data_IF_858146953768
#
_entry.id   IF_858146953768
#
_cell.length_a   1.000
_cell.length_b   1.000
_cell.length_c   1.000
_cell.angle_alpha   90.00
_cell.angle_beta   90.00
_cell.angle_gamma   90.00
#
_symmetry.space_group_name_H-M   'P 1'
#
loop_
_entity.id
_entity.type
_entity.pdbx_description
1 polymer ?
#
# COMPACT_ATOMS: atom_id res chain seq x y z
N UNK A 1 -11.90 -28.89 12.00
CA UNK A 1 -10.81 -29.25 12.53
C UNK A 1 -10.27 -28.34 13.27
N UNK A 2 -10.08 -29.37 14.55
CA UNK A 2 -9.70 -28.73 15.68
C UNK A 2 -8.33 -28.00 15.69
N UNK A 3 -7.92 -26.99 15.53
CA UNK A 3 -7.30 -25.97 15.52
C UNK A 3 -5.70 -26.80 16.16
N UNK A 4 -5.96 -26.58 17.51
CA UNK A 4 -5.51 -26.51 18.51
C UNK A 4 -4.19 -27.42 18.20
N UNK A 5 -4.43 -27.97 17.63
CA UNK A 5 -2.88 -29.18 17.37
C UNK A 5 -1.97 -29.13 16.31
N UNK A 6 -2.35 -28.05 15.73
CA UNK A 6 -1.98 -27.60 14.05
C UNK A 6 -0.26 -26.92 14.62
N UNK A 7 0.68 -27.37 13.79
CA UNK A 7 1.95 -26.32 13.95
C UNK A 7 1.71 -25.28 13.29
N UNK A 8 2.60 -24.09 13.58
CA UNK A 8 2.35 -22.90 13.37
C UNK A 8 2.70 -22.80 11.32
N UNK A 9 3.40 -23.71 11.09
CA UNK A 9 3.67 -23.87 9.47
C UNK A 9 2.22 -24.17 8.46
N UNK A 10 1.44 -25.73 9.58
CA UNK A 10 0.09 -26.07 9.13
C UNK A 10 -0.83 -24.77 9.03
N UNK A 11 -0.88 -23.93 10.55
CA UNK A 11 -1.41 -22.85 10.31
C UNK A 11 -1.52 -21.91 9.19
N UNK A 12 -0.34 -21.62 8.80
CA UNK A 12 0.10 -20.67 7.98
C UNK A 12 -0.48 -21.63 6.27
N UNK A 13 0.09 -22.63 6.18
CA UNK A 13 -0.53 -23.35 4.99
C UNK A 13 -1.81 -23.48 4.65
N UNK A 14 -2.74 -23.46 5.73
CA UNK A 14 -4.25 -23.69 5.74
C UNK A 14 -4.57 -22.20 5.61
N UNK A 15 -4.27 -21.31 6.87
CA UNK A 15 -4.86 -19.49 6.31
C UNK A 15 -4.62 -19.34 5.07
N UNK A 16 -3.62 -19.46 4.19
CA UNK A 16 -3.30 -18.68 3.15
C UNK A 16 -4.67 -19.60 2.09
N UNK A 17 -4.86 -20.72 2.35
CA UNK A 17 -5.56 -21.35 1.07
C UNK A 17 -6.62 -20.27 0.93
N UNK A 18 -7.47 -19.41 1.85
CA UNK A 18 -8.42 -18.62 1.97
C UNK A 18 -8.81 -17.55 1.43
N UNK A 19 -7.15 -16.92 1.38
CA UNK A 19 -6.99 -15.39 0.61
C UNK A 19 -7.65 -15.75 -0.65
N UNK A 20 -7.71 -16.81 -1.29
CA UNK A 20 -8.28 -16.73 -2.65
C UNK A 20 -9.35 -16.75 -2.80
N UNK A 21 -10.59 -16.22 -1.40
CA UNK A 21 -11.67 -15.83 -1.12
C UNK A 21 -12.47 -14.58 -0.99
N UNK A 22 -11.06 -13.80 -1.06
CA UNK A 22 -11.30 -12.54 -0.56
C UNK A 22 -11.68 -12.07 -1.51
N UNK A 23 -12.87 -10.60 -1.85
CA UNK A 23 -13.15 -10.50 -2.59
C UNK A 23 -13.00 -9.26 -3.02
N UNK A 24 -12.77 -8.44 -2.01
CA UNK A 24 -12.53 -6.39 -1.64
C UNK A 24 -10.89 -6.57 -1.32
N UNK A 25 -10.05 -6.22 -2.11
CA UNK A 25 -8.25 -6.37 -2.42
C UNK A 25 -8.12 -4.73 -2.72
N UNK A 26 -7.15 -4.60 -1.30
CA UNK A 26 -6.05 -3.11 -1.82
C UNK A 26 -5.07 -3.67 -2.03
N UNK A 27 -4.34 -3.21 -3.20
CA UNK A 27 -2.78 -3.07 -3.32
C UNK A 27 -2.38 -1.85 -3.08
N UNK A 28 -1.57 -2.20 -2.41
CA UNK A 28 -0.33 -0.93 -2.13
C UNK A 28 1.22 -1.17 -3.26
N UNK A 29 1.19 -0.29 -3.54
CA UNK A 29 3.06 -0.20 -4.58
C UNK A 29 3.33 1.61 -3.66
N UNK A 30 5.03 0.92 -3.37
CA UNK A 30 5.57 2.33 -3.08
C UNK A 30 6.40 2.50 -4.56
N UNK A 31 7.13 3.85 -4.39
CA UNK A 31 7.99 4.93 -5.36
C UNK A 31 9.19 3.64 -5.84
N UNK A 32 9.76 3.47 -4.89
CA UNK A 32 10.72 2.42 -4.79
C UNK A 32 10.30 0.95 -5.73
N UNK A 33 9.16 0.54 -5.44
CA UNK A 33 8.71 -0.60 -6.60
C UNK A 33 8.31 -0.10 -7.91
N UNK A 34 8.02 1.31 -8.40
CA UNK A 34 8.06 1.79 -9.50
C UNK A 34 9.13 2.39 -10.51
N UNK A 35 9.95 2.80 -9.40
CA UNK A 35 11.29 3.49 -10.32
C UNK A 35 12.41 2.11 -10.49
N UNK A 36 13.40 2.50 -11.49
CA UNK A 36 14.23 1.78 -11.56
C UNK A 36 15.58 2.80 -10.67
N UNK A 37 16.29 1.98 -10.20
CA UNK A 37 16.95 2.59 -8.66
C UNK A 37 18.06 3.51 -9.50
N UNK A 38 18.31 3.05 -10.51
CA UNK A 38 19.75 3.33 -10.95
C UNK A 38 19.71 5.38 -11.15
N UNK A 39 18.69 5.46 -11.69
CA UNK A 39 18.01 6.22 -12.66
C UNK A 39 16.98 7.32 -12.20
N UNK A 40 15.83 6.68 -11.24
CA UNK A 40 15.05 7.59 -10.46
C UNK A 40 13.50 7.58 -11.56
N UNK A 41 13.99 6.92 -12.56
CA UNK A 41 12.79 6.84 -14.05
C UNK A 41 11.69 5.46 -13.52
N UNK A 42 10.75 5.85 -14.27
CA UNK A 42 9.22 5.24 -13.91
C UNK A 42 9.91 3.46 -14.99
N UNK A 43 9.73 2.73 -14.36
CA UNK A 43 9.77 1.05 -14.60
C UNK A 43 8.24 0.64 -15.12
N UNK A 44 8.04 1.01 -16.38
CA UNK A 44 7.14 0.71 -17.29
C UNK A 44 6.98 -0.23 -17.13
N UNK A 45 7.40 -1.75 -17.76
CA UNK A 45 7.55 -2.80 -17.12
C UNK A 45 6.68 -3.27 -16.12
N UNK A 46 7.44 -2.63 -14.66
CA UNK A 46 6.48 -3.16 -13.50
C UNK A 46 5.36 -3.06 -13.63
N UNK A 47 4.85 -1.64 -14.29
CA UNK A 47 3.88 -0.89 -14.21
C UNK A 47 2.34 -1.92 -15.17
N UNK A 48 3.44 -2.28 -16.03
CA UNK A 48 2.69 -3.12 -16.63
C UNK A 48 2.12 -4.54 -16.36
N UNK A 49 3.11 -4.93 -15.55
CA UNK A 49 2.76 -6.52 -14.99
C UNK A 49 1.74 -6.34 -13.90
N UNK A 50 1.81 -5.04 -12.89
CA UNK A 50 1.09 -5.08 -11.93
C UNK A 50 -0.54 -4.18 -12.84
N UNK A 51 -0.74 -3.29 -13.71
CA UNK A 51 -2.02 -3.34 -14.29
C UNK A 51 -2.80 -4.70 -14.94
N UNK A 52 -1.87 -5.35 -15.61
CA UNK A 52 -2.31 -7.02 -15.66
C UNK A 52 -2.99 -7.80 -14.57
N UNK A 53 -2.30 -7.60 -13.31
CA UNK A 53 -2.63 -8.63 -12.49
C UNK A 53 -3.80 -8.06 -11.38
N UNK A 54 -3.96 -6.67 -11.82
CA UNK A 54 -5.01 -5.91 -10.86
C UNK A 54 -6.18 -6.11 -11.99
N UNK A 55 -6.12 -5.93 -13.13
CA UNK A 55 -7.04 -6.31 -14.26
C UNK A 55 -7.80 -7.81 -14.56
N UNK A 56 -6.51 -8.57 -14.18
CA UNK A 56 -6.71 -10.17 -13.95
C UNK A 56 -7.94 -10.44 -12.57
N UNK A 57 -7.42 -9.85 -11.47
CA UNK A 57 -8.11 -10.19 -10.51
C UNK A 57 -9.68 -9.58 -10.27
N UNK A 58 -9.89 -8.33 -11.09
CA UNK A 58 -11.04 -7.24 -11.46
C UNK A 58 -11.97 -8.87 -12.15
N UNK A 59 -11.33 -9.46 -13.16
CA UNK A 59 -12.18 -10.11 -14.09
C UNK A 59 -12.61 -11.68 -13.65
N UNK A 60 -11.78 -11.83 -12.44
CA UNK A 60 -12.07 -12.87 -11.12
C UNK A 60 -13.38 -12.25 -10.74
N UNK A 61 -13.94 -11.05 -11.11
CA UNK A 61 -14.96 -10.73 -10.06
C UNK A 61 -14.31 -10.19 -8.77
N UNK A 62 -13.46 -9.86 -8.24
CA UNK A 62 -12.71 -9.17 -6.98
C UNK A 62 -13.02 -7.95 -7.39
N UNK A 63 -12.96 -7.08 -6.60
CA UNK A 63 -13.28 -5.38 -6.11
C UNK A 63 -11.56 -4.94 -5.50
N UNK A 64 -11.10 -4.09 -6.92
CA UNK A 64 -10.00 -4.06 -6.72
C UNK A 64 -9.39 -2.46 -6.39
N UNK A 65 -8.57 -2.01 -5.03
CA UNK A 65 -8.31 -0.45 -5.16
C UNK A 65 -6.76 -0.76 -5.00
N UNK A 66 -6.07 0.28 -6.06
CA UNK A 66 -5.16 0.35 -5.86
C UNK A 66 -3.95 1.88 -5.02
N UNK A 67 -3.37 1.79 -4.08
CA UNK A 67 -3.05 3.32 -3.44
C UNK A 67 -1.22 2.91 -4.07
N UNK A 68 -1.11 4.23 -4.59
CA UNK A 68 -0.05 4.30 -5.39
C UNK A 68 0.76 5.29 -4.76
N UNK A 69 1.67 5.23 -4.67
CA UNK A 69 3.59 6.10 -4.69
C UNK A 69 3.46 6.69 -6.03
N UNK A 70 4.41 7.85 -5.69
CA UNK A 70 5.64 8.00 -7.02
C UNK A 70 5.10 9.20 -7.30
N UNK A 71 4.08 9.97 -7.19
CA UNK A 71 3.95 11.24 -7.82
C UNK A 71 4.54 12.29 -7.77
N UNK A 72 5.22 12.73 -6.72
CA UNK A 72 6.19 13.61 -6.74
C UNK A 72 7.66 12.99 -7.31
N UNK A 73 8.22 11.83 -7.27
CA UNK A 73 9.55 11.38 -8.17
C UNK A 73 8.82 11.64 -9.48
N UNK A 74 7.82 11.27 -10.60
CA UNK A 74 7.06 11.69 -11.41
C UNK A 74 7.32 13.19 -12.11
N UNK A 75 7.16 13.93 -11.45
CA UNK A 75 6.89 15.25 -11.37
C UNK A 75 8.29 15.96 -11.31
N UNK A 76 9.34 15.88 -10.02
CA UNK A 76 10.35 15.86 -10.57
C UNK A 76 11.04 15.81 -12.02
N UNK A 77 10.87 14.27 -12.52
CA UNK A 77 12.10 14.02 -13.51
C UNK A 77 11.13 15.17 -14.37
N UNK A 78 10.04 14.97 -14.69
CA UNK A 78 9.32 15.91 -16.00
C UNK A 78 9.47 17.06 -15.53
N UNK A 79 9.93 18.16 -14.64
CA UNK A 79 10.36 19.45 -14.50
C UNK A 79 11.54 19.23 -14.85
N UNK A 80 12.61 18.54 -14.44
CA UNK A 80 14.09 18.90 -14.95
C UNK A 80 14.11 18.36 -16.28
N UNK A 81 13.67 17.35 -17.16
CA UNK A 81 13.68 17.44 -18.46
C UNK A 81 13.12 18.62 -19.29
N UNK A 82 12.02 19.39 -19.02
CA UNK A 82 11.66 20.12 -19.69
C UNK A 82 11.94 21.84 -19.22
N UNK A 83 12.78 21.98 -18.31
CA UNK A 83 12.71 23.15 -17.86
C UNK A 83 14.18 23.63 -17.41
N UNK A 84 14.76 24.96 -17.46
CA UNK A 84 15.82 25.58 -16.92
C UNK A 84 16.47 25.18 -14.87
N UNK A 85 15.64 24.49 -14.76
CA UNK A 85 15.71 24.04 -13.23
C UNK A 85 16.69 22.87 -13.30
N UNK A 86 17.64 22.96 -12.38
CA UNK A 86 19.21 22.30 -12.76
C UNK A 86 18.83 21.60 -11.18
N UNK A 87 18.06 21.63 -10.41
CA UNK A 87 18.50 21.04 -9.02
C UNK A 87 16.68 20.81 -8.11
N UNK A 88 16.26 20.11 -8.64
CA UNK A 88 15.50 19.29 -7.13
C UNK A 88 16.00 18.18 -6.31
N UNK A 89 16.00 18.23 -5.43
CA UNK A 89 16.65 17.65 -4.41
C UNK A 89 15.74 16.94 -3.21
N UNK A 90 15.97 16.07 -2.58
CA UNK A 90 14.86 15.34 -1.98
C UNK A 90 14.46 16.32 -0.49
N UNK A 91 15.78 17.53 -0.12
CA UNK A 91 15.72 17.84 1.12
C UNK A 91 14.73 19.11 0.80
N UNK A 92 14.60 19.49 -1.04
CA UNK A 92 13.57 20.71 -1.83
C UNK A 92 12.83 20.87 -0.98
N UNK A 93 12.81 22.04 -0.39
CA UNK A 93 11.50 22.77 0.28
C UNK A 93 10.44 22.26 -0.02
N UNK A 94 9.38 22.00 0.81
CA UNK A 94 7.89 21.55 1.00
C UNK A 94 6.84 21.90 -0.87
N UNK A 95 7.03 22.75 -0.89
CA UNK A 95 6.28 23.85 -1.81
C UNK A 95 6.62 23.17 -3.35
N UNK A 96 7.96 23.36 -3.41
CA UNK A 96 8.53 22.51 -4.33
C UNK A 96 8.33 21.10 -4.55
N UNK A 97 8.20 20.13 -3.30
CA UNK A 97 7.48 19.01 -2.80
C UNK A 97 6.44 18.98 -4.06
N UNK A 98 5.00 19.80 -3.67
CA UNK A 98 3.95 20.13 -3.98
C UNK A 98 3.84 20.04 -5.40
N UNK A 99 4.48 21.08 -5.79
CA UNK A 99 4.42 21.84 -7.19
C UNK A 99 5.17 20.54 -7.94
N UNK A 100 5.85 19.57 -7.83
CA UNK A 100 6.57 18.43 -8.13
C UNK A 100 5.17 17.33 -8.24
N UNK A 101 4.60 17.11 -6.67
CA UNK A 101 3.91 16.24 -7.14
C UNK A 101 1.92 16.71 -7.51
N UNK A 102 2.00 18.08 -8.07
CA UNK A 102 0.33 18.02 -8.56
C UNK A 102 1.18 17.96 -10.35
N UNK A 103 2.23 17.85 -10.79
CA UNK A 103 2.87 18.01 -12.31
C UNK A 103 2.87 16.58 -12.29
N UNK A 104 3.41 15.60 -11.03
CA UNK A 104 3.70 13.92 -11.41
C UNK A 104 2.27 13.46 -10.92
N UNK A 105 1.45 14.06 -10.76
CA UNK A 105 0.04 12.93 -10.13
C UNK A 105 -0.74 13.19 -11.64
N UNK A 106 -0.70 14.10 -12.20
CA UNK A 106 -1.40 14.12 -13.57
C UNK A 106 -0.66 13.08 -14.32
N UNK A 107 0.72 12.91 -14.84
CA UNK A 107 1.26 11.84 -15.43
C UNK A 107 1.25 10.67 -14.74
N UNK A 108 1.34 10.41 -13.70
CA UNK A 108 1.07 9.39 -12.98
C UNK A 108 -0.14 8.62 -13.67
N UNK A 109 -1.26 9.35 -13.37
CA UNK A 109 -2.64 8.75 -13.48
C UNK A 109 -2.61 8.57 -15.17
N UNK A 110 -2.12 9.49 -16.22
CA UNK A 110 -1.75 8.92 -17.61
C UNK A 110 -1.30 7.64 -17.84
N UNK A 111 -0.27 7.40 -17.10
CA UNK A 111 0.25 6.59 -17.26
C UNK A 111 -0.25 4.88 -16.77
N UNK A 112 -0.93 4.79 -15.87
CA UNK A 112 -2.16 3.58 -15.73
C UNK A 112 -3.18 4.11 -16.20
N UNK A 113 -3.62 4.89 -16.59
CA UNK A 113 -5.14 4.95 -17.56
C UNK A 113 -4.55 4.08 -18.71
N UNK A 114 -3.11 4.46 -19.05
CA UNK A 114 -2.66 4.02 -20.82
C UNK A 114 -2.90 2.43 -20.35
N UNK A 115 -2.09 2.02 -19.13
CA UNK A 115 -2.08 0.33 -19.25
C UNK A 115 -3.16 -0.41 -18.64
N UNK A 116 -4.38 0.15 -17.92
CA UNK A 116 -5.42 -0.23 -17.83
C UNK A 116 -6.16 -0.16 -19.06
N UNK A 117 -6.13 0.94 -20.08
CA UNK A 117 -6.99 0.68 -21.23
C UNK A 117 -6.51 -0.41 -21.74
N UNK A 118 -5.08 -0.83 -22.00
CA UNK A 118 -4.72 -2.23 -22.61
C UNK A 118 -5.57 -3.47 -22.44
N UNK A 119 -6.00 -3.15 -21.02
CA UNK A 119 -6.72 -4.65 -20.66
C UNK A 119 -8.17 -5.03 -20.12
N UNK A 120 -9.02 -3.44 -21.07
CA UNK A 120 -10.21 -2.69 -20.83
C UNK A 120 -10.59 -2.94 -19.91
N UNK A 121 -10.01 -2.46 -18.57
CA UNK A 121 -9.98 -1.72 -17.38
C UNK A 121 -10.14 -0.04 -17.09
N UNK A 122 -10.85 0.67 -16.36
CA UNK A 122 -11.11 1.71 -16.56
C UNK A 122 -10.48 2.55 -15.23
N UNK A 123 -9.54 3.19 -15.08
CA UNK A 123 -9.13 3.84 -13.60
C UNK A 123 -9.10 5.09 -13.39
N UNK A 124 -9.74 4.97 -11.98
CA UNK A 124 -10.49 6.47 -11.23
C UNK A 124 -9.65 7.03 -9.84
N UNK A 125 -9.35 8.45 -10.03
CA UNK A 125 -7.89 8.98 -9.49
C UNK A 125 -8.50 9.33 -7.97
N UNK A 126 -8.78 9.09 -6.60
CA UNK A 126 -8.49 9.39 -5.42
C UNK A 126 -7.81 10.12 -4.83
N UNK A 127 -8.13 11.53 -4.49
CA UNK A 127 -6.38 11.75 -3.60
C UNK A 127 -7.60 12.28 -2.17
N UNK A 128 -6.75 11.85 -1.24
CA UNK A 128 -7.14 11.97 0.12
C UNK A 128 -6.04 12.60 0.81
N UNK A 129 -6.35 13.24 2.11
CA UNK A 129 -5.82 14.09 2.73
C UNK A 129 -6.33 13.23 4.60
N UNK A 130 -5.03 13.39 5.83
CA UNK A 130 -5.87 13.02 7.05
C UNK A 130 -7.05 13.82 7.41
N UNK A 131 -7.31 15.38 6.78
CA UNK A 131 -8.93 15.74 6.97
C UNK A 131 -9.68 15.20 6.51
N UNK A 132 -9.86 14.02 5.33
CA UNK A 132 -10.44 13.87 4.22
C UNK A 132 -11.31 12.20 5.14
N UNK A 133 -10.68 12.29 5.89
CA UNK A 133 -10.97 10.48 6.84
C UNK A 133 -11.24 10.97 8.14
N UNK A 134 -10.73 11.81 9.08
CA UNK A 134 -11.11 12.52 9.67
C UNK A 134 -12.44 13.61 9.85
N UNK A 135 -12.80 14.51 9.14
CA UNK A 135 -13.84 14.88 8.92
C UNK A 135 -15.40 13.79 8.39
N UNK A 136 -15.96 13.75 9.44
CA UNK A 136 -17.31 13.36 9.29
C UNK A 136 -17.99 13.03 8.03
N UNK A 137 -18.45 14.19 7.18
CA UNK A 137 -18.96 14.60 5.79
C UNK A 137 -18.19 14.26 4.85
N UNK A 138 -16.76 14.77 4.73
CA UNK A 138 -15.77 14.16 3.98
C UNK A 138 -15.56 12.80 3.56
N UNK A 139 -15.57 11.89 4.91
CA UNK A 139 -15.35 10.73 5.34
C UNK A 139 -16.70 9.79 4.12
N UNK A 140 -17.98 10.58 4.60
CA UNK A 140 -19.00 9.95 4.10
C UNK A 140 -19.07 9.80 2.67
N UNK A 141 -18.60 11.02 2.39
CA UNK A 141 -18.50 11.56 0.49
C UNK A 141 -17.58 10.49 0.18
N UNK A 142 -16.53 10.59 0.70
CA UNK A 142 -15.37 9.47 0.03
C UNK A 142 -15.83 8.06 -0.51
N UNK A 143 -16.08 7.84 1.04
CA UNK A 143 -16.85 6.21 0.92
C UNK A 143 -18.01 5.93 -0.10
N UNK A 144 -18.92 7.03 -0.21
CA UNK A 144 -19.98 6.84 -1.08
C UNK A 144 -19.07 6.81 -3.22
N UNK A 145 -18.12 7.70 -2.84
CA UNK A 145 -17.17 7.94 -4.22
C UNK A 145 -16.98 6.65 -5.02
N UNK A 146 -15.97 5.69 -3.41
CA UNK A 146 -15.21 4.68 -3.56
C UNK A 146 -16.15 3.68 -4.01
N UNK A 147 -17.38 3.51 -2.97
CA UNK A 147 -18.57 2.59 -3.37
C UNK A 147 -18.91 2.85 -4.95
N UNK A 148 -19.64 3.76 -5.50
CA UNK A 148 -19.98 3.95 -7.11
C UNK A 148 -18.85 3.61 -7.98
N UNK A 149 -17.61 4.03 -7.39
CA UNK A 149 -16.68 3.29 -8.39
C UNK A 149 -16.72 2.15 -8.85
N UNK A 150 -16.43 1.17 -7.65
CA UNK A 150 -16.11 -0.05 -7.45
C UNK A 150 -17.65 -0.43 -8.52
N UNK A 151 -18.76 -0.47 -8.29
CA UNK A 151 -19.71 -0.47 -8.62
C UNK A 151 -20.31 -0.51 -10.02
N UNK A 152 -19.65 1.04 -10.52
CA UNK A 152 -19.57 1.25 -12.30
C UNK A 152 -17.99 -0.06 -12.54
N UNK A 153 -17.80 -0.58 -12.20
CA UNK A 153 -16.49 -1.63 -12.53
C UNK A 153 -15.19 -0.39 -12.76
N UNK A 154 -15.01 0.36 -12.34
CA UNK A 154 -13.66 1.50 -12.23
C UNK A 154 -12.69 0.93 -11.01
N UNK A 155 -11.27 0.70 -11.13
CA UNK A 155 -10.62 0.44 -10.63
C UNK A 155 -10.11 1.82 -9.85
N UNK A 156 -10.42 2.33 -8.54
CA UNK A 156 -9.59 3.55 -7.86
C UNK A 156 -8.10 3.25 -7.96
N UNK A 157 -7.58 4.56 -7.93
CA UNK A 157 -6.30 4.59 -7.88
C UNK A 157 -6.13 5.59 -6.83
N UNK A 158 -5.36 5.62 -5.65
CA UNK A 158 -5.37 6.60 -4.39
C UNK A 158 -3.84 6.57 -4.11
N UNK A 159 -4.07 8.22 -3.75
CA UNK A 159 -3.05 8.50 -3.37
C UNK A 159 -3.44 10.02 -2.34
N UNK A 160 -2.01 10.06 -1.48
CA UNK A 160 -2.34 11.20 -0.91
C UNK A 160 -2.45 12.71 -1.51
N UNK A 161 -3.05 13.47 -1.08
CA UNK A 161 -3.20 14.92 -1.93
C UNK A 161 -1.97 15.51 -1.70
N UNK A 162 -0.94 15.28 -1.79
CA UNK A 162 0.73 16.16 -1.88
C UNK A 162 0.75 17.23 -2.15
N UNK A 163 -0.27 17.74 -3.29
CA UNK A 163 -0.27 18.96 -3.24
C UNK A 163 -0.68 20.05 -2.85
N UNK A 164 -1.90 19.78 -1.43
CA UNK A 164 -2.42 20.44 -0.28
C UNK A 164 -2.29 20.36 0.63
N UNK A 165 -1.20 18.98 1.04
CA UNK A 165 -1.19 18.35 2.01
C UNK A 165 -0.04 19.33 2.78
N UNK A 166 0.18 19.02 4.33
CA UNK A 166 1.21 20.55 5.05
C UNK A 166 1.50 18.76 6.13
N UNK A 167 2.80 19.50 6.28
CA UNK A 167 3.15 18.73 7.65
C UNK A 167 2.29 17.89 8.95
N UNK A 168 1.32 18.88 9.44
CA UNK A 168 0.60 18.65 9.99
C UNK A 168 -0.62 17.78 9.35
N UNK A 169 -0.94 17.60 8.00
CA UNK A 169 -1.97 16.89 7.50
C UNK A 169 -1.74 15.65 6.62
N UNK A 170 -0.50 15.61 6.68
CA UNK A 170 0.16 14.09 5.99
C UNK A 170 -0.10 12.94 6.77
N UNK A 171 -1.18 12.03 5.86
CA UNK A 171 -0.96 10.73 6.57
C UNK A 171 0.44 10.03 6.57
N UNK A 172 1.72 10.58 6.33
CA UNK A 172 2.59 10.27 6.74
C UNK A 172 3.42 8.95 5.63
N UNK A 173 3.03 8.14 5.19
CA UNK A 173 2.92 6.94 4.23
C UNK A 173 2.06 6.70 3.91
N UNK A 174 2.42 6.12 2.46
CA UNK A 174 1.18 5.19 1.60
C UNK A 174 0.51 3.08 2.39
N UNK A 175 2.00 3.46 3.30
CA UNK A 175 1.37 2.03 3.71
C UNK A 175 0.12 2.41 5.10
N UNK A 176 0.47 3.60 5.95
CA UNK A 176 -0.42 3.82 6.20
C UNK A 176 -1.70 4.38 5.64
N UNK A 177 -1.60 5.03 4.81
CA UNK A 177 -2.98 5.57 3.30
C UNK A 177 -3.48 4.33 3.22
N UNK A 178 -2.60 3.21 2.82
CA UNK A 178 -3.57 1.86 2.06
C UNK A 178 -4.28 0.98 3.46
N UNK A 179 -3.55 1.18 4.93
CA UNK A 179 -4.33 0.72 5.55
C UNK A 179 -5.74 1.08 6.33
N UNK A 180 -5.66 2.98 5.87
CA UNK A 180 -6.35 3.45 6.53
C UNK A 180 -7.79 3.08 5.26
N UNK A 181 -7.25 3.27 3.84
CA UNK A 181 -8.27 2.64 2.81
C UNK A 181 -9.02 1.37 3.24
N UNK A 182 -8.22 0.22 3.54
CA UNK A 182 -8.89 -1.15 3.40
C UNK A 182 -9.54 -1.04 4.47
N UNK A 183 -9.75 -0.46 5.86
CA UNK A 183 -10.72 0.07 7.24
C UNK A 183 -11.68 0.78 6.61
N UNK A 184 -11.77 1.79 5.76
CA UNK A 184 -12.85 2.44 5.13
C UNK A 184 -13.39 1.81 4.27
N UNK A 185 -13.19 1.11 3.63
CA UNK A 185 -13.83 0.02 2.44
C UNK A 185 -14.07 -0.87 2.88
N UNK A 186 -13.63 -1.25 4.16
CA UNK A 186 -14.13 -2.64 4.76
C UNK A 186 -13.09 -3.71 4.01
N UNK A 187 -12.23 -3.66 3.25
CA UNK A 187 -11.78 -4.36 2.73
C UNK A 187 -11.47 -5.75 3.59
N UNK A 188 -11.08 -6.97 2.58
CA UNK A 188 -11.30 -8.75 3.03
C UNK A 188 -9.38 -8.77 3.01
N UNK A 189 -8.51 -8.37 2.21
CA UNK A 189 -7.27 -8.17 2.12
C UNK A 189 -6.36 -7.00 1.35
N UNK A 190 -5.25 -6.61 2.41
CA UNK A 190 -4.67 -5.33 2.06
C UNK A 190 -3.06 -6.36 1.59
N UNK A 191 -2.58 -6.14 0.36
CA UNK A 191 -0.98 -6.32 -0.25
C UNK A 191 -0.03 -5.28 -0.36
N UNK A 192 0.71 -5.54 0.51
CA UNK A 192 1.77 -4.38 0.96
C UNK A 192 2.83 -4.74 0.26
N UNK A 193 3.40 -3.94 -1.50
CA UNK A 193 4.38 -4.11 -2.05
C UNK A 193 5.41 -3.81 -1.49
N UNK A 194 6.73 -4.04 -1.41
CA UNK A 194 7.45 -3.29 -0.63
C UNK A 194 9.24 -4.06 -1.14
N UNK A 195 10.11 -3.39 -0.73
CA UNK A 195 11.37 -3.34 -1.13
C UNK A 195 12.40 -4.42 0.00
N UNK A 196 11.31 -5.06 0.69
CA UNK A 196 11.89 -6.23 1.86
C UNK A 196 11.05 -7.11 1.75
N UNK A 197 11.50 -8.97 2.00
CA UNK A 197 10.60 -9.40 1.62
C UNK A 197 9.45 -10.06 2.59
N UNK A 198 9.57 -9.18 4.16
CA UNK A 198 8.36 -9.68 4.92
C UNK A 198 8.61 -8.89 6.43
N UNK A 199 8.49 -9.66 7.55
CA UNK A 199 8.53 -9.06 8.46
C UNK A 199 9.75 -10.43 8.96
N UNK A 200 10.55 -9.82 9.49
CA UNK A 200 12.02 -10.68 10.22
C UNK A 200 12.06 -10.37 11.81
N UNK A 201 12.87 -11.11 12.79
CA UNK A 201 12.89 -11.31 14.48
C UNK A 201 13.68 -9.79 14.33
N UNK A 202 14.80 -9.50 13.60
CA UNK A 202 15.75 -8.77 13.34
C UNK A 202 15.82 -7.94 12.24
N UNK A 203 16.72 -6.57 11.75
CA UNK A 203 17.06 -6.51 10.47
C UNK A 203 18.06 -7.60 9.66
N UNK A 204 17.73 -8.18 8.82
CA UNK A 204 18.48 -9.32 8.18
C UNK A 204 19.71 -8.48 7.90
N UNK A 205 19.68 -7.21 7.45
CA UNK A 205 20.87 -6.79 6.67
C UNK A 205 22.12 -6.60 7.91
N UNK A 206 21.80 -6.28 9.41
CA UNK A 206 22.36 -6.33 10.25
C UNK A 206 22.85 -7.47 10.94
N UNK A 207 21.58 -8.35 11.15
CA UNK A 207 21.84 -9.44 12.24
C UNK A 207 21.80 -10.87 10.72
N UNK A 208 22.63 -11.80 10.84
CA UNK A 208 22.78 -12.68 9.63
C UNK A 208 21.60 -13.86 10.06
N UNK A 209 21.28 -13.61 11.79
CA UNK A 209 20.43 -15.01 11.98
C UNK A 209 19.10 -14.42 12.33
N UNK A 210 18.94 -13.15 11.57
CA UNK A 210 17.31 -12.60 11.87
C UNK A 210 16.49 -14.07 11.19
N UNK A 211 15.75 -14.74 11.67
CA UNK A 211 14.56 -15.51 11.60
C UNK A 211 13.05 -14.72 10.60
N UNK A 212 12.98 -15.03 9.54
CA UNK A 212 11.96 -14.26 8.52
C UNK A 212 10.57 -15.29 9.38
N UNK A 213 9.65 -14.25 9.31
CA UNK A 213 8.24 -14.70 10.22
C UNK A 213 7.22 -14.58 8.86
N UNK A 214 6.88 -16.34 8.26
CA UNK A 214 5.92 -16.20 7.27
C UNK A 214 4.53 -15.81 7.94
N UNK A 215 4.35 -15.80 9.26
CA UNK A 215 2.62 -16.06 9.47
C UNK A 215 2.55 -15.43 10.93
N UNK A 216 1.59 -14.14 11.42
CA UNK A 216 1.69 -13.56 12.05
C UNK A 216 -0.20 -13.89 12.61
N UNK A 217 -0.48 -14.76 13.83
CA UNK A 217 -2.00 -15.05 13.89
C UNK A 217 -2.25 -13.38 14.08
N UNK A 218 -1.51 -13.13 15.41
CA UNK A 218 -2.01 -11.69 16.18
C UNK A 218 -0.63 -11.15 16.01
N UNK A 219 -0.93 -10.15 16.03
CA UNK A 219 0.18 -8.94 15.97
C UNK A 219 -0.14 -8.03 17.58
N UNK A 220 1.10 -8.18 18.15
CA UNK A 220 1.21 -7.88 19.79
C UNK A 220 2.27 -6.26 19.53
N UNK A 221 2.34 -5.86 21.36
CA UNK A 221 3.16 -5.03 21.22
C UNK A 221 4.83 -5.02 20.61
N UNK A 222 4.85 -6.46 21.15
CA UNK A 222 6.20 -6.96 21.10
C UNK A 222 6.94 -7.41 19.62
N UNK A 223 5.95 -7.14 19.01
CA UNK A 223 6.30 -7.37 17.51
C UNK A 223 5.91 -5.96 16.50
N UNK A 224 5.17 -4.91 17.15
CA UNK A 224 5.30 -3.35 16.72
C UNK A 224 6.62 -2.71 17.38
N UNK A 225 7.37 -3.55 18.25
CA UNK A 225 8.49 -3.03 18.56
C UNK A 225 9.45 -3.22 18.15
N UNK A 226 9.26 -4.24 17.32
CA UNK A 226 10.60 -4.76 16.23
C UNK A 226 10.71 -3.69 15.04
N UNK A 227 9.75 -2.98 14.96
CA UNK A 227 10.19 -1.92 14.24
C UNK A 227 11.32 -0.54 14.11
N UNK A 228 10.95 -0.14 15.61
CA UNK A 228 11.79 0.68 15.68
C UNK A 228 13.19 1.02 15.74
N UNK A 229 13.62 -0.18 15.20
CA UNK A 229 15.27 -0.12 15.13
C UNK A 229 15.47 0.06 13.62
N UNK A 230 14.78 -0.02 12.39
CA UNK A 230 14.99 -0.26 11.41
C UNK A 230 15.04 0.87 10.55
N UNK A 231 15.79 1.80 10.13
CA UNK A 231 15.74 2.88 9.13
C UNK A 231 15.84 2.21 8.11
N UNK A 232 14.71 2.64 7.03
CA UNK A 232 14.48 2.83 6.02
C UNK A 232 15.49 2.68 4.67
N UNK A 233 14.84 2.87 3.72
CA UNK A 233 15.93 2.51 2.43
C UNK A 233 15.98 4.18 1.64
N UNK A 234 17.31 4.72 1.39
CA UNK A 234 16.82 6.07 1.06
C UNK A 234 16.20 6.80 -0.06
N UNK A 235 15.01 6.16 -0.30
CA UNK A 235 14.04 6.33 -1.68
C UNK A 235 12.92 6.48 -1.13
N UNK A 236 12.35 5.77 0.19
CA UNK A 236 11.27 5.39 0.52
C UNK A 236 10.62 5.84 2.22
N UNK A 237 9.86 6.62 2.65
CA UNK A 237 9.91 7.51 3.30
C UNK A 237 9.56 6.31 4.80
N UNK A 238 8.79 5.35 4.17
CA UNK A 238 8.34 3.90 5.03
C UNK A 238 9.16 3.14 5.79
N UNK A 239 9.46 2.92 6.53
CA UNK A 239 10.42 2.23 7.43
C UNK A 239 9.82 0.71 8.17
N UNK A 240 9.89 -0.08 8.81
CA UNK A 240 9.16 -1.72 8.97
C UNK A 240 8.04 -1.24 9.57
N UNK A 241 8.44 -0.08 11.09
CA UNK A 241 7.56 0.32 11.81
C UNK A 241 6.05 1.13 11.14
N UNK A 242 5.84 1.65 9.94
CA UNK A 242 4.83 2.58 9.29
C UNK A 242 4.22 1.02 8.84
N UNK A 243 4.64 0.24 7.93
CA UNK A 243 4.40 -1.21 7.95
C UNK A 243 3.71 -2.08 9.04
N UNK A 244 4.54 -2.20 10.27
CA UNK A 244 3.43 -2.76 11.32
C UNK A 244 2.53 -1.72 11.77
N UNK A 245 2.46 -0.50 11.58
CA UNK A 245 1.46 0.43 11.97
C UNK A 245 0.59 -0.08 10.66
N UNK A 246 0.81 0.19 10.11
CA UNK A 246 -0.36 -0.07 8.79
C UNK A 246 -0.94 -2.05 8.66
N UNK A 247 -0.10 -2.87 9.37
CA UNK A 247 -0.70 -4.27 9.84
C UNK A 247 -1.73 -4.34 10.80
N UNK A 248 -1.44 -3.35 11.91
CA UNK A 248 -2.07 -2.88 13.10
C UNK A 248 -3.42 -2.25 12.59
N UNK A 249 -3.58 -1.85 12.23
CA UNK A 249 -4.52 -0.86 11.46
C UNK A 249 -5.61 -1.53 10.69
N UNK A 250 -5.29 -2.23 9.73
CA UNK A 250 -5.44 -3.38 8.60
C UNK A 250 -5.95 -4.71 9.85
N UNK A 251 -5.54 -5.26 10.42
CA UNK A 251 -5.81 -6.53 11.03
C UNK A 251 -6.88 -6.02 12.37
N UNK A 252 -6.95 -4.57 12.60
CA UNK A 252 -7.82 -4.80 14.21
C UNK A 252 -9.31 -4.13 13.05
N UNK A 253 -8.88 -3.93 11.67
CA UNK A 253 -10.30 -3.32 10.89
C UNK A 253 -11.23 -4.80 10.65
N UNK A 254 -10.18 -5.79 10.78
CA UNK A 254 -10.82 -7.12 10.48
C UNK A 254 -10.27 -7.31 8.73
N UNK A 255 -9.65 -6.78 8.23
CA UNK A 255 -8.83 -6.84 7.29
C UNK A 255 -7.40 -7.90 7.21
N UNK A 256 -7.26 -9.21 6.64
CA UNK A 256 -5.86 -9.46 6.74
C UNK A 256 -4.99 -8.73 5.60
N UNK A 257 -3.74 -9.15 6.40
CA UNK A 257 -2.70 -7.97 6.08
C UNK A 257 -0.92 -8.63 5.15
N UNK A 258 -0.71 -9.04 3.72
CA UNK A 258 0.40 -9.07 3.40
C UNK A 258 1.51 -8.09 3.27
N UNK A 259 2.77 -8.04 3.68
CA UNK A 259 3.68 -8.14 3.64
C UNK A 259 4.69 -8.69 2.24
N UNK A 260 5.29 -8.19 1.40
CA UNK A 260 5.71 -8.85 -0.13
C UNK A 260 6.44 -7.59 -0.48
N UNK A 261 7.85 -8.70 -1.19
CA UNK A 261 9.15 -8.17 -2.28
C UNK A 261 8.33 -7.69 -3.17
N UNK A 262 8.47 -6.62 -3.93
CA UNK A 262 7.94 -5.81 -5.06
C UNK A 262 8.80 -6.62 -6.27
N UNK A 263 10.17 -7.56 -6.47
CA UNK A 263 10.96 -7.79 -7.37
C UNK A 263 10.11 -7.90 -8.61
N UNK A 264 9.12 -8.61 -8.47
CA UNK A 264 7.99 -9.35 -9.37
C UNK A 264 6.57 -9.17 -8.98
N UNK A 265 6.37 -8.34 -9.69
CA UNK A 265 4.47 -7.99 -9.50
C UNK A 265 3.43 -8.70 -9.71
N UNK A 266 4.12 -10.15 -10.12
CA UNK A 266 2.74 -11.82 -10.16
C UNK A 266 2.89 -12.02 -8.74
N UNK A 267 3.74 -11.26 -7.82
CA UNK A 267 3.30 -11.81 -6.65
C UNK A 267 2.01 -11.66 -5.86
N UNK A 268 1.27 -10.55 -6.33
CA UNK A 268 0.22 -10.41 -6.27
C UNK A 268 -1.20 -11.31 -6.72
N UNK A 269 -0.56 -12.03 -7.89
CA UNK A 269 -1.47 -13.23 -8.04
C UNK A 269 -1.27 -14.70 -7.31
N UNK A 270 0.02 -15.00 -6.96
CA UNK A 270 0.78 -15.92 -5.96
C UNK A 270 -0.30 -16.02 -4.63
N UNK A 271 -0.17 -14.74 -3.60
CA UNK A 271 -0.74 -14.36 -2.73
C UNK A 271 -2.29 -14.50 -2.93
N UNK A 272 -2.75 -14.52 -3.67
CA UNK A 272 -3.86 -14.48 -4.07
C UNK A 272 -4.49 -16.30 -3.71
N UNK A 273 -3.84 -16.75 -4.67
CA UNK A 273 -4.02 -18.47 -4.98
C UNK A 273 -3.52 -19.28 -3.32
N UNK A 274 -3.07 -18.59 -2.43
CA UNK A 274 -2.24 -18.60 -1.25
C UNK A 274 -1.14 -19.65 -1.15
N UNK A 275 -0.15 -18.83 -2.32
CA UNK A 275 1.40 -19.47 -2.39
C UNK A 275 1.99 -18.90 -0.96
N UNK A 276 2.57 -19.48 -0.55
CA UNK A 276 3.63 -18.88 0.41
C UNK A 276 4.54 -17.74 0.00
N UNK A 277 3.79 -16.85 0.35
CA UNK A 277 4.99 -14.99 -0.06
C UNK A 277 4.54 -14.56 0.90
N UNK A 278 5.88 -13.86 1.09
CA UNK A 278 5.75 -12.88 2.35
C UNK A 278 5.79 -13.45 3.25
N UNK A 279 4.72 -11.46 4.24
CA UNK A 279 4.25 -12.13 6.07
C UNK A 279 2.69 -11.93 5.46
N UNK A 280 2.16 -13.19 6.29
CA UNK A 280 0.69 -12.65 6.38
C UNK A 280 0.67 -12.74 7.77
N UNK A 281 -0.12 -11.26 7.90
CA UNK A 281 -0.97 -11.00 9.26
C UNK A 281 -2.39 -11.34 8.98
N UNK A 282 -2.71 -11.87 10.01
CA UNK A 282 -4.38 -12.55 9.81
C UNK A 282 -5.18 -11.56 10.73
N UNK A 283 -6.45 -11.43 10.03
CA UNK A 283 -7.46 -10.49 10.90
C UNK A 283 -8.06 -10.62 12.10
N UNK A 284 -7.32 -9.98 13.03
CA UNK A 284 -7.88 -10.03 14.65
C UNK A 284 -8.95 -8.39 14.84
N UNK A 285 -10.05 -8.44 14.51
CA UNK A 285 -11.19 -7.47 14.35
C UNK A 285 -11.17 -7.16 16.00
N UNK A 286 -11.24 -5.80 16.27
CA UNK A 286 -11.85 -4.85 17.51
C UNK A 286 -13.14 -5.00 17.55
N UNK A 287 -14.19 -5.12 18.30
CA UNK A 287 -15.22 -4.14 17.75
C UNK A 287 -15.25 -2.79 18.52
N UNK A 288 -14.17 -2.69 19.28
CA UNK A 288 -14.00 -1.13 19.92
C UNK A 288 -12.73 -0.08 18.87
N UNK A 289 -11.98 -0.73 18.12
CA UNK A 289 -11.50 0.01 17.35
C UNK A 289 -12.29 1.13 16.24
N UNK A 290 -11.69 2.77 16.85
CA UNK A 290 -12.33 3.24 16.17
C UNK A 290 -11.18 4.15 15.10
N UNK A 291 -11.31 3.83 13.86
CA UNK A 291 -10.55 4.37 12.22
C UNK A 291 -9.92 5.96 12.94
N UNK A 292 -10.87 6.91 13.73
CA UNK A 292 -10.79 8.00 13.11
C UNK A 292 -10.00 8.75 14.69
N UNK A 293 -10.54 7.95 15.53
CA UNK A 293 -9.30 8.20 16.81
C UNK A 293 -7.99 7.75 16.40
N UNK A 294 -8.19 6.52 16.35
CA UNK A 294 -6.58 6.15 16.26
C UNK A 294 -5.76 6.77 14.83
N UNK A 295 -6.20 7.57 13.76
CA UNK A 295 -5.40 8.74 12.91
C UNK A 295 -5.39 9.75 13.98
N UNK A 296 -5.92 9.99 14.48
CA UNK A 296 -5.93 11.32 15.41
C UNK A 296 -5.38 11.69 16.02
N UNK A 297 -4.75 10.13 16.77
CA UNK A 297 -3.83 9.88 18.23
C UNK A 297 -2.26 9.76 17.68
N UNK A 298 -2.12 8.73 16.13
CA UNK A 298 -1.13 7.86 15.79
C UNK A 298 -0.65 8.68 14.32
N UNK A 299 -1.71 9.15 13.75
CA UNK A 299 -1.07 9.90 12.19
C UNK A 299 -1.35 11.41 12.02
#
# INVERSE_FOLDING_TARGET
MDTQFLTRSEKNRLYRKTLKDRKRIVVKVGSSSLLHHETGRMDYHKIDILARELSDLKNQGKEVILVSSGATAVGREALLSGSNFREIQEDSPITIKQACASVGQARLMMIYQKFFEDYNQIAGQVLMTKNTVTNTLSKYNLHNTFSELLKLGVIPIVNENDSVATYEYMVGDNDNLSAIVASLMEADLLILLSDVEGLFTDDPRRNPNAGFIEYVEKLDETMMGMGKESSGSSYGTGGMSTKLQAAWTATKSGCDMVIVNASDMKVIHDIVQGENRGTVFCADPDPDFDLVEYIEENV
#
